data_IF_538605563084
#
_entry.id   IF_538605563084
#
_cell.length_a   1.000
_cell.length_b   1.000
_cell.length_c   1.000
_cell.angle_alpha   90.00
_cell.angle_beta   90.00
_cell.angle_gamma   90.00
#
_symmetry.space_group_name_H-M   'P 1'
#
loop_
_entity.id
_entity.type
_entity.pdbx_description
1 polymer ?
#
# COMPACT_ATOMS: atom_id res chain seq x y z
N UNK A 1 -5.93 33.37 -6.26
CA UNK A 1 -4.62 33.75 -5.24
C UNK A 1 -4.63 35.10 -4.83
N UNK A 2 -4.16 35.09 -3.65
CA UNK A 2 -4.67 36.12 -3.20
C UNK A 2 -4.07 37.57 -3.68
N UNK A 3 -4.91 38.73 -3.75
CA UNK A 3 -4.02 40.08 -4.08
C UNK A 3 -2.47 40.13 -3.76
N UNK A 4 -1.24 39.97 -4.50
CA UNK A 4 -0.13 40.19 -3.80
C UNK A 4 0.05 42.18 -3.80
N UNK A 5 -1.31 42.77 -4.18
CA UNK A 5 -1.20 44.09 -3.85
C UNK A 5 -1.60 44.52 -2.53
N UNK A 6 -2.20 43.55 -1.48
CA UNK A 6 -2.67 43.86 -0.51
C UNK A 6 -1.00 43.81 0.39
N UNK A 7 -1.26 44.44 1.39
CA UNK A 7 0.12 45.04 2.26
C UNK A 7 0.75 43.44 2.75
N UNK A 8 -0.67 42.81 3.60
CA UNK A 8 -0.02 42.04 4.64
C UNK A 8 0.02 40.42 3.35
N UNK A 9 -0.64 40.46 2.49
CA UNK A 9 -0.33 39.49 1.52
C UNK A 9 1.22 39.58 1.15
N UNK A 10 1.33 40.78 0.66
CA UNK A 10 3.02 40.96 0.14
C UNK A 10 3.80 41.00 1.29
N UNK A 11 3.52 41.16 2.20
CA UNK A 11 4.44 40.62 3.29
C UNK A 11 4.96 38.87 3.82
N UNK A 12 3.89 38.53 3.87
CA UNK A 12 3.70 37.41 3.99
C UNK A 12 4.76 36.62 2.97
N UNK A 13 4.05 36.81 1.21
CA UNK A 13 4.42 36.32 0.54
C UNK A 13 6.31 36.49 0.22
N UNK A 14 6.74 37.46 0.77
CA UNK A 14 8.21 38.10 1.26
C UNK A 14 8.89 36.92 1.89
N UNK A 15 7.99 36.91 3.49
CA UNK A 15 8.74 36.28 4.23
C UNK A 15 9.12 34.65 3.80
N UNK A 16 7.96 34.24 2.76
CA UNK A 16 7.98 33.13 2.13
C UNK A 16 9.21 32.89 1.31
N UNK A 17 9.11 34.11 0.43
CA UNK A 17 10.12 34.13 -0.48
C UNK A 17 11.90 34.00 -0.07
N UNK A 18 11.84 34.54 1.24
CA UNK A 18 13.50 34.89 1.56
C UNK A 18 13.59 32.95 2.14
N UNK A 19 12.80 33.31 2.93
CA UNK A 19 13.27 31.33 3.21
C UNK A 19 13.70 30.36 2.11
N UNK A 20 12.60 30.13 1.16
CA UNK A 20 13.09 29.63 0.07
C UNK A 20 14.28 29.95 -0.57
N UNK A 21 14.72 30.81 -0.73
CA UNK A 21 15.74 31.46 -1.10
C UNK A 21 17.02 31.14 -0.33
N UNK A 22 17.39 30.93 1.25
CA UNK A 22 18.04 30.42 2.04
C UNK A 22 18.15 29.41 1.65
N UNK A 23 17.12 28.28 1.96
CA UNK A 23 17.29 26.93 1.73
C UNK A 23 17.42 26.14 -0.02
N UNK A 24 17.57 27.55 -1.00
CA UNK A 24 17.75 26.73 -2.36
C UNK A 24 19.27 26.89 -2.19
N UNK A 25 20.29 27.34 -1.55
CA UNK A 25 21.55 27.65 -1.67
C UNK A 25 22.05 25.62 -1.43
N UNK A 26 21.14 25.26 -0.77
CA UNK A 26 21.79 24.08 0.01
C UNK A 26 20.45 22.65 -0.96
N UNK A 27 19.85 22.64 -1.44
CA UNK A 27 18.86 22.31 -1.53
C UNK A 27 17.79 22.06 -2.92
N UNK A 28 17.86 21.21 -3.79
CA UNK A 28 17.26 21.54 -5.62
C UNK A 28 15.83 21.76 -5.61
N UNK A 29 15.22 20.90 -4.46
CA UNK A 29 13.74 21.19 -4.32
C UNK A 29 13.64 23.01 -3.90
N UNK A 30 13.95 23.85 -3.04
CA UNK A 30 13.60 24.52 -2.96
C UNK A 30 14.16 25.92 -4.50
N UNK A 31 15.11 25.43 -5.16
CA UNK A 31 15.54 26.09 -6.52
C UNK A 31 14.12 25.52 -7.25
N UNK A 32 13.37 24.33 -7.16
CA UNK A 32 12.74 24.41 -8.38
C UNK A 32 11.09 25.11 -7.52
N UNK A 33 10.87 24.92 -6.52
CA UNK A 33 9.66 26.04 -5.75
C UNK A 33 10.08 27.61 -6.21
N UNK A 34 11.49 28.31 -6.45
CA UNK A 34 11.41 29.20 -6.81
C UNK A 34 11.24 29.81 -7.84
N UNK A 35 11.84 28.81 -8.92
CA UNK A 35 11.35 28.86 -10.19
C UNK A 35 9.67 28.51 -10.80
N UNK A 36 9.09 27.93 -10.07
CA UNK A 36 7.82 27.46 -10.41
C UNK A 36 6.86 28.45 -10.40
N UNK A 37 7.41 29.62 -9.05
CA UNK A 37 6.76 31.16 -8.66
C UNK A 37 7.22 31.93 -9.80
N UNK A 38 8.30 32.24 -10.29
CA UNK A 38 8.65 33.15 -11.29
C UNK A 38 7.97 32.84 -12.28
N UNK A 39 7.87 31.34 -12.83
CA UNK A 39 6.92 30.73 -14.56
C UNK A 39 5.77 31.19 -14.01
N UNK A 40 4.91 31.09 -12.69
CA UNK A 40 3.67 31.29 -12.65
C UNK A 40 3.56 32.76 -12.71
N UNK A 41 3.98 33.45 -12.06
CA UNK A 41 4.20 35.45 -12.15
C UNK A 41 4.42 35.67 -13.83
N UNK A 42 5.03 34.88 -14.72
CA UNK A 42 5.32 35.10 -15.98
C UNK A 42 4.11 34.80 -16.53
N UNK A 43 3.48 34.16 -16.93
CA UNK A 43 2.51 33.29 -17.40
C UNK A 43 0.92 34.38 -17.27
N UNK A 44 0.79 34.80 -15.63
CA UNK A 44 0.17 35.72 -15.23
C UNK A 44 0.15 37.04 -15.97
N UNK A 45 1.26 37.29 -16.15
CA UNK A 45 1.59 38.73 -16.73
C UNK A 45 1.37 39.41 -15.61
N UNK A 46 1.82 39.25 -14.37
CA UNK A 46 1.52 40.10 -12.95
C UNK A 46 3.08 40.03 -12.73
N UNK A 47 3.71 41.31 -13.04
CA UNK A 47 5.06 41.98 -12.88
C UNK A 47 5.58 41.61 -11.26
N UNK A 48 6.39 40.49 -10.83
CA UNK A 48 6.53 40.36 -9.25
C UNK A 48 7.52 42.09 -9.17
N UNK A 49 6.32 41.94 -7.62
CA UNK A 49 7.35 43.64 -6.96
C UNK A 49 8.87 43.75 -7.35
N UNK A 50 8.94 44.98 -7.08
CA UNK A 50 10.52 45.06 -7.80
C UNK A 50 11.59 44.93 -6.61
N UNK A 51 11.24 44.75 -5.32
CA UNK A 51 11.61 44.09 -3.98
C UNK A 51 12.15 42.91 -4.43
N UNK A 52 11.87 42.12 -5.08
CA UNK A 52 11.89 40.79 -5.36
C UNK A 52 12.76 40.84 -6.55
N UNK A 53 13.73 41.40 -6.63
CA UNK A 53 14.94 41.90 -7.67
C UNK A 53 16.36 40.48 -6.90
N UNK A 54 16.53 40.15 -5.57
CA UNK A 54 16.94 38.79 -5.11
C UNK A 54 16.48 37.52 -6.30
N UNK A 55 15.04 37.10 -7.09
CA UNK A 55 15.13 36.46 -7.57
C UNK A 55 16.00 36.59 -9.20
N UNK A 56 15.71 36.93 -9.59
CA UNK A 56 16.51 38.12 -10.79
C UNK A 56 18.35 37.23 -10.63
N UNK A 57 18.88 37.52 -9.20
CA UNK A 57 20.25 37.64 -9.12
C UNK A 57 20.11 35.50 -8.67
N UNK A 58 19.15 35.34 -8.08
CA UNK A 58 19.03 34.07 -7.80
C UNK A 58 19.19 32.78 -9.31
N UNK A 59 18.48 33.37 -10.15
CA UNK A 59 18.67 32.62 -11.62
C UNK A 59 19.77 32.83 -12.06
N UNK A 60 20.93 34.38 -12.23
CA UNK A 60 22.17 34.13 -12.01
C UNK A 60 22.91 33.56 -12.33
N UNK A 61 22.79 33.11 -11.12
CA UNK A 61 23.46 32.58 -9.75
C UNK A 61 23.39 30.63 -9.97
N UNK A 62 22.10 30.25 -9.93
CA UNK A 62 21.81 28.73 -9.67
C UNK A 62 21.62 28.57 -10.87
N UNK A 63 20.94 28.89 -11.70
CA UNK A 63 20.74 28.31 -12.82
C UNK A 63 21.03 28.61 -14.28
N UNK A 64 22.04 29.87 -14.57
CA UNK A 64 22.73 29.77 -15.86
C UNK A 64 23.66 28.58 -16.47
N UNK A 65 23.32 28.34 -18.06
CA UNK A 65 23.81 27.43 -18.64
C UNK A 65 25.23 26.64 -18.05
N UNK A 66 26.16 27.99 -17.75
CA UNK A 66 27.48 27.77 -18.14
C UNK A 66 28.43 26.80 -17.35
N UNK A 67 27.38 26.48 -15.85
CA UNK A 67 28.03 25.95 -14.38
C UNK A 67 28.04 24.28 -14.84
N UNK A 68 27.90 23.89 -16.04
CA UNK A 68 28.37 22.44 -16.14
C UNK A 68 29.65 21.98 -16.12
N UNK A 69 30.34 22.94 -16.32
CA UNK A 69 31.89 22.30 -16.57
C UNK A 69 32.36 22.05 -15.05
N UNK A 70 32.02 22.25 -13.87
CA UNK A 70 32.76 22.36 -12.50
C UNK A 70 32.38 20.85 -12.19
N UNK A 71 31.61 19.94 -12.57
CA UNK A 71 31.36 18.59 -11.44
C UNK A 71 31.31 17.31 -13.08
N UNK A 72 32.97 17.24 -13.34
CA UNK A 72 32.87 16.06 -14.35
C UNK A 72 33.80 15.58 -12.72
N UNK A 73 33.35 14.09 -12.66
CA UNK A 73 34.03 13.46 -11.65
C UNK A 73 35.51 12.54 -12.64
N UNK A 74 36.69 13.01 -11.46
CA UNK A 74 37.87 12.49 -12.14
C UNK A 74 37.83 11.00 -12.25
N UNK A 75 38.23 10.75 -13.54
CA UNK A 75 38.64 9.52 -13.90
C UNK A 75 39.50 9.11 -13.34
N UNK A 76 39.54 7.81 -12.30
CA UNK A 76 40.51 7.09 -11.91
C UNK A 76 41.23 6.32 -13.03
N UNK A 77 42.18 6.27 -13.40
CA UNK A 77 43.41 5.87 -14.39
C UNK A 77 43.32 4.48 -13.81
N UNK A 78 43.13 3.30 -14.70
CA UNK A 78 43.21 2.24 -14.25
C UNK A 78 45.04 1.91 -14.74
N UNK A 79 45.60 1.14 -14.24
CA UNK A 79 46.47 0.67 -14.28
C UNK A 79 47.06 -0.45 -15.42
N UNK A 80 47.95 -0.25 -16.25
CA UNK A 80 48.18 -1.46 -17.40
C UNK A 80 48.51 -2.70 -17.33
N UNK A 81 47.96 -3.40 -18.20
CA UNK A 81 48.08 -5.31 -17.65
C UNK A 81 49.43 -5.68 -18.14
N UNK A 82 50.11 -6.04 -17.47
CA UNK A 82 51.63 -7.17 -18.15
C UNK A 82 51.11 -8.70 -18.75
N UNK A 83 51.23 -8.90 -20.34
CA UNK A 83 50.90 -10.25 -20.32
C UNK A 83 52.32 -11.22 -20.38
N UNK A 84 52.39 -12.28 -19.93
CA UNK A 84 53.09 -13.54 -20.36
C UNK A 84 52.44 -14.64 -20.15
N UNK A 85 52.81 -15.26 -21.59
CA UNK A 85 52.08 -16.97 -21.30
C UNK A 85 52.83 -17.74 -20.35
N UNK A 86 52.52 -18.80 -19.63
CA UNK A 86 53.33 -20.46 -19.72
C UNK A 86 51.99 -21.55 -18.94
N UNK A 87 52.08 -22.01 -19.94
CA UNK A 87 52.23 -23.86 -20.00
C UNK A 87 52.01 -24.79 -18.47
N UNK A 88 51.01 -25.12 -18.89
CA UNK A 88 50.97 -26.80 -18.45
C UNK A 88 51.15 -27.76 -17.20
N UNK A 89 50.22 -28.03 -16.47
CA UNK A 89 50.48 -29.97 -15.58
C UNK A 89 51.15 -29.89 -15.01
N UNK A 90 50.81 -31.27 -14.30
CA UNK A 90 49.45 -31.63 -12.76
C UNK A 90 50.21 -32.73 -12.13
N UNK A 91 49.43 -33.05 -11.04
CA UNK A 91 49.39 -33.72 -9.74
C UNK A 91 48.85 -32.90 -8.70
N UNK A 92 48.52 -33.96 -7.22
CA UNK A 92 47.98 -34.84 -7.06
C UNK A 92 46.86 -35.17 -5.86
N UNK A 93 45.97 -35.84 -5.69
CA UNK A 93 45.56 -36.29 -4.09
C UNK A 93 46.36 -36.61 -3.62
N UNK A 94 45.94 -36.46 -1.91
CA UNK A 94 45.68 -37.94 -1.74
C UNK A 94 44.40 -37.44 -0.68
N UNK A 95 43.85 -39.00 -0.54
CA UNK A 95 42.58 -39.52 0.25
C UNK A 95 42.99 -39.80 1.84
N UNK A 96 42.34 -39.46 2.47
CA UNK A 96 42.01 -40.36 4.21
C UNK A 96 40.77 -40.01 4.28
N UNK A 97 40.64 -41.55 4.62
CA UNK A 97 39.10 -41.99 5.15
C UNK A 97 39.42 -42.72 6.55
N UNK A 98 38.49 -42.52 7.45
CA UNK A 98 37.83 -43.21 8.74
C UNK A 98 37.25 -42.99 9.79
N UNK A 99 36.23 -42.68 10.07
CA UNK A 99 34.80 -43.25 10.67
C UNK A 99 34.94 -43.72 11.88
N UNK A 100 34.32 -44.38 12.85
CA UNK A 100 33.32 -43.51 13.71
C UNK A 100 33.31 -44.22 15.36
N UNK A 101 32.92 -43.18 16.30
CA UNK A 101 32.48 -43.61 17.41
C UNK A 101 31.12 -43.19 18.50
N UNK A 102 29.92 -44.00 18.14
CA UNK A 102 29.12 -43.60 19.54
C UNK A 102 29.37 -44.79 20.68
N UNK A 103 27.90 -44.61 21.38
CA UNK A 103 27.45 -43.54 22.28
C UNK A 103 27.64 -43.92 23.85
N UNK A 104 27.18 -43.00 24.99
CA UNK A 104 26.90 -43.37 25.76
C UNK A 104 25.91 -42.97 26.78
N UNK A 105 25.13 -43.65 27.23
CA UNK A 105 23.47 -42.89 27.91
C UNK A 105 24.03 -42.91 29.39
N UNK A 106 23.24 -42.03 30.01
CA UNK A 106 22.79 -42.51 31.59
C UNK A 106 21.47 -41.32 31.91
N UNK A 107 20.52 -42.41 32.60
CA UNK A 107 19.39 -42.05 33.10
C UNK A 107 19.60 -41.80 34.74
N UNK A 108 18.05 -40.58 34.61
CA UNK A 108 17.71 -40.61 36.35
C UNK A 108 17.17 -39.36 36.32
N UNK A 109 15.83 -39.45 36.65
CA UNK A 109 14.92 -39.24 37.75
C UNK A 109 14.74 -38.59 38.69
N UNK A 110 13.26 -38.36 38.72
CA UNK A 110 12.94 -37.38 40.18
C UNK A 110 12.04 -35.79 39.87
N UNK A 111 11.04 -35.64 40.34
CA UNK A 111 9.96 -35.60 40.43
C UNK A 111 10.08 -34.18 41.82
N UNK A 112 9.61 -33.05 41.46
CA UNK A 112 8.64 -32.38 42.75
C UNK A 112 6.94 -32.06 42.11
N UNK A 113 6.02 -32.19 43.34
CA UNK A 113 4.23 -32.11 43.28
C UNK A 113 4.20 -30.35 43.28
N UNK A 114 2.74 -30.02 42.74
CA UNK A 114 1.77 -29.46 43.70
C UNK A 114 2.42 -27.90 43.84
N UNK A 115 1.77 -26.77 43.64
CA UNK A 115 0.11 -26.66 43.74
C UNK A 115 -0.62 -25.75 43.12
N UNK A 116 -2.09 -25.77 43.32
CA UNK A 116 -2.97 -24.62 42.80
C UNK A 116 -3.25 -24.14 44.06
N UNK A 117 -3.51 -22.63 43.64
CA UNK A 117 -4.12 -21.76 45.14
C UNK A 117 -4.84 -20.99 44.40
N UNK A 118 -6.61 -20.91 44.63
CA UNK A 118 -7.11 -20.07 44.18
C UNK A 118 -6.65 -18.27 45.38
N UNK A 119 -6.75 -17.43 44.57
CA UNK A 119 -7.68 -16.53 45.69
C UNK A 119 -8.08 -15.47 45.11
N UNK A 120 -9.79 -15.05 45.14
CA UNK A 120 -10.34 -14.12 44.91
C UNK A 120 -10.51 -12.92 45.83
N UNK A 121 -10.08 -12.00 45.66
CA UNK A 121 -10.64 -10.70 46.37
C UNK A 121 -11.32 -9.61 45.65
N UNK A 122 -12.70 -9.40 45.63
CA UNK A 122 -13.63 -8.31 45.29
C UNK A 122 -13.23 -6.98 46.14
N UNK A 123 -12.93 -5.52 45.78
CA UNK A 123 -12.98 -4.34 46.07
C UNK A 123 -13.35 -3.60 45.32
N UNK A 124 -14.51 -2.79 46.14
CA UNK A 124 -15.55 -1.60 46.18
C UNK A 124 -14.95 -0.41 45.63
N UNK A 125 -14.93 0.73 44.59
CA UNK A 125 -14.53 1.80 44.75
C UNK A 125 -15.55 2.78 45.54
N UNK A 126 -15.01 3.16 46.66
CA UNK A 126 -15.58 4.68 47.29
C UNK A 126 -15.65 5.57 46.27
N UNK A 127 -16.66 6.17 46.58
CA UNK A 127 -16.93 7.80 45.98
C UNK A 127 -16.31 8.78 46.67
N UNK A 128 -15.44 9.53 45.60
CA UNK A 128 -15.16 11.17 45.67
C UNK A 128 -15.66 11.72 45.09
N UNK A 129 -16.73 12.89 45.59
CA UNK A 129 -16.89 13.91 45.03
C UNK A 129 -16.02 15.04 44.67
N UNK A 130 -15.88 15.27 43.15
CA UNK A 130 -14.48 16.38 42.69
C UNK A 130 -15.73 17.18 41.77
N UNK A 131 -15.84 18.38 42.89
CA UNK A 131 -16.52 19.83 42.16
C UNK A 131 -15.81 19.92 40.62
N UNK A 132 -16.11 19.42 38.80
CA UNK A 132 -15.65 20.23 38.00
C UNK A 132 -16.61 21.05 37.37
N UNK A 133 -16.00 22.90 37.61
CA UNK A 133 -16.68 23.83 36.76
C UNK A 133 -16.60 23.64 35.29
N UNK A 134 -17.89 23.99 34.84
CA UNK A 134 -18.37 23.75 33.61
C UNK A 134 -17.69 24.28 32.45
N UNK A 135 -17.01 23.57 31.77
CA UNK A 135 -15.70 24.26 30.47
C UNK A 135 -16.51 22.68 29.46
N UNK A 136 -17.51 22.27 29.43
CA UNK A 136 -18.33 21.04 28.66
C UNK A 136 -18.68 21.16 27.16
N UNK A 137 -18.95 22.65 26.81
CA UNK A 137 -20.33 22.63 25.58
C UNK A 137 -19.43 23.02 24.55
N UNK A 138 -17.94 23.85 24.66
CA UNK A 138 -17.67 23.87 23.49
C UNK A 138 -16.97 23.11 22.23
N UNK A 139 -16.06 22.29 23.19
CA UNK A 139 -14.95 21.15 22.86
C UNK A 139 -15.66 19.84 22.53
N UNK A 140 -16.89 19.62 22.99
CA UNK A 140 -18.03 18.46 22.31
C UNK A 140 -18.24 18.32 20.62
N UNK A 141 -18.41 19.51 20.50
CA UNK A 141 -19.46 19.64 18.97
C UNK A 141 -17.93 20.07 17.71
N UNK A 142 -16.81 20.52 18.16
CA UNK A 142 -15.10 19.92 17.56
C UNK A 142 -15.11 18.51 17.39
N UNK A 143 -14.91 17.85 18.58
CA UNK A 143 -14.95 16.73 18.46
C UNK A 143 -15.89 15.60 17.06
N UNK A 144 -17.39 16.03 17.27
CA UNK A 144 -18.28 15.48 16.62
C UNK A 144 -18.36 15.59 14.96
N UNK A 145 -18.02 17.32 14.51
CA UNK A 145 -17.75 17.17 13.64
C UNK A 145 -16.34 17.01 12.94
N UNK A 146 -15.80 16.83 13.43
CA UNK A 146 -14.31 16.09 13.46
C UNK A 146 -13.86 14.49 12.97
N UNK A 147 -14.73 13.97 14.20
CA UNK A 147 -15.31 12.24 13.89
C UNK A 147 -16.09 12.16 12.23
N UNK A 148 -17.42 13.02 12.58
CA UNK A 148 -17.72 13.10 10.97
C UNK A 148 -17.09 13.33 9.58
N UNK A 149 -16.03 14.20 9.91
CA UNK A 149 -15.11 14.40 8.44
C UNK A 149 -14.31 13.80 8.29
N UNK A 150 -13.69 12.46 9.57
CA UNK A 150 -12.86 11.18 9.55
C UNK A 150 -14.07 10.55 8.86
N UNK A 151 -14.82 9.91 9.53
CA UNK A 151 -15.63 9.01 8.78
C UNK A 151 -16.07 9.12 7.33
N UNK A 152 -16.30 10.46 7.03
CA UNK A 152 -16.59 10.65 5.30
C UNK A 152 -15.38 10.94 4.35
N UNK A 153 -14.29 10.81 4.78
CA UNK A 153 -12.83 10.73 4.79
C UNK A 153 -12.88 9.11 4.33
N UNK A 154 -13.09 8.45 5.14
CA UNK A 154 -13.33 7.01 5.00
C UNK A 154 -14.41 6.42 4.18
N UNK A 155 -15.06 7.18 4.12
CA UNK A 155 -16.77 6.55 3.14
C UNK A 155 -16.91 6.81 1.72
N UNK A 156 -15.70 6.90 0.79
CA UNK A 156 -15.96 6.86 -0.14
C UNK A 156 -16.38 5.26 -0.72
N UNK A 157 -15.99 4.35 0.46
CA UNK A 157 -15.93 2.73 0.17
C UNK A 157 -17.11 2.30 0.36
N UNK A 158 -17.30 2.71 1.56
CA UNK A 158 -18.98 1.93 2.69
C UNK A 158 -20.09 2.53 1.93
N UNK A 159 -20.49 3.83 1.33
CA UNK A 159 -21.67 4.01 0.38
C UNK A 159 -21.93 3.58 -0.59
N UNK A 160 -20.86 3.09 -1.56
CA UNK A 160 -21.39 2.64 -2.72
C UNK A 160 -21.44 1.34 -2.92
N UNK A 161 -22.40 0.87 -2.84
CA UNK A 161 -23.37 -0.13 -3.26
C UNK A 161 -23.73 0.31 -4.92
N UNK A 162 -22.72 0.08 -5.50
CA UNK A 162 -22.70 0.48 -6.73
C UNK A 162 -23.44 -0.77 -7.44
N UNK A 163 -24.60 -0.33 -8.09
CA UNK A 163 -25.28 -1.70 -9.29
C UNK A 163 -24.51 -2.73 -9.29
N UNK A 164 -24.41 -3.67 -9.71
CA UNK A 164 -23.40 -4.94 -10.20
C UNK A 164 -23.93 -5.01 -11.58
N UNK A 165 -23.23 -4.16 -12.55
CA UNK A 165 -23.50 -4.03 -14.23
C UNK A 165 -22.29 -5.42 -14.30
N UNK A 166 -22.81 -6.41 -14.83
CA UNK A 166 -22.25 -7.59 -15.27
C UNK A 166 -20.87 -8.23 -15.33
N UNK A 167 -20.15 -7.91 -13.99
CA UNK A 167 -19.07 -8.25 -13.65
C UNK A 167 -19.42 -9.33 -12.50
N UNK A 168 -19.71 -10.06 -12.49
CA UNK A 168 -19.78 -11.33 -11.06
C UNK A 168 -18.41 -11.67 -10.28
N UNK A 169 -17.73 -11.69 -11.37
CA UNK A 169 -16.43 -12.10 -10.81
C UNK A 169 -15.36 -12.21 -11.92
N UNK A 170 -13.81 -11.79 -11.72
CA UNK A 170 -12.75 -12.50 -12.92
C UNK A 170 -11.82 -12.82 -12.10
N UNK A 171 -11.33 -14.01 -12.35
CA UNK A 171 -9.61 -13.95 -12.15
C UNK A 171 -8.66 -13.85 -13.19
N UNK A 172 -7.88 -12.94 -12.69
CA UNK A 172 -6.87 -12.39 -14.31
C UNK A 172 -5.04 -12.80 -13.99
N UNK A 173 -4.41 -12.93 -14.74
CA UNK A 173 -2.77 -12.62 -14.94
C UNK A 173 -2.08 -11.88 -16.20
N UNK A 174 -1.30 -10.97 -15.34
CA UNK A 174 -0.71 -10.19 -16.26
C UNK A 174 0.07 -10.84 -17.17
N UNK A 175 -0.10 -10.39 -18.33
CA UNK A 175 0.86 -11.13 -19.51
C UNK A 175 1.96 -10.52 -19.94
N UNK A 176 2.01 -8.72 -19.56
CA UNK A 176 3.07 -7.90 -19.76
C UNK A 176 2.98 -6.86 -19.37
N UNK A 177 3.94 -6.14 -18.67
CA UNK A 177 3.87 -4.56 -18.53
C UNK A 177 4.92 -4.06 -19.67
N UNK A 178 4.55 -2.73 -20.49
CA UNK A 178 5.43 -1.84 -21.03
C UNK A 178 5.17 -0.58 -20.60
N UNK A 179 6.77 0.51 -20.54
CA UNK A 179 6.51 1.61 -20.62
C UNK A 179 7.06 2.30 -21.67
N UNK A 180 6.09 2.45 -22.67
CA UNK A 180 6.47 3.24 -23.99
C UNK A 180 7.59 4.29 -24.02
N UNK A 181 7.93 4.31 -24.74
CA UNK A 181 8.60 3.20 -25.94
C UNK A 181 9.17 2.24 -25.70
N UNK A 182 9.38 1.63 -24.42
CA UNK A 182 10.19 0.54 -23.74
C UNK A 182 9.66 -1.05 -24.88
N UNK A 183 10.46 -2.14 -24.92
CA UNK A 183 9.49 -3.45 -25.18
C UNK A 183 9.09 -3.88 -23.36
N UNK A 184 8.03 -4.77 -24.19
CA UNK A 184 6.72 -5.35 -23.06
C UNK A 184 7.72 -6.45 -22.51
N UNK A 185 7.83 -6.42 -21.23
CA UNK A 185 8.40 -7.71 -20.41
C UNK A 185 7.23 -8.27 -19.15
N UNK A 186 7.63 -9.28 -18.65
CA UNK A 186 6.70 -9.53 -17.43
C UNK A 186 7.60 -10.15 -16.29
N UNK A 187 8.30 -9.47 -15.41
CA UNK A 187 8.83 -9.94 -14.28
C UNK A 187 8.38 -10.44 -12.86
N UNK A 188 6.86 -10.72 -13.18
CA UNK A 188 5.86 -11.20 -12.11
C UNK A 188 5.55 -12.50 -12.17
N UNK A 189 4.95 -13.04 -11.53
CA UNK A 189 3.56 -13.91 -11.54
C UNK A 189 2.45 -12.87 -10.19
N UNK A 190 1.82 -12.35 -11.45
CA UNK A 190 0.85 -11.16 -11.36
C UNK A 190 -0.49 -11.74 -11.18
N UNK A 191 -1.30 -11.73 -10.51
CA UNK A 191 -2.69 -12.22 -9.91
C UNK A 191 -4.19 -11.52 -9.73
N UNK A 192 -4.94 -11.25 -10.33
CA UNK A 192 -5.64 -10.30 -9.50
C UNK A 192 -7.22 -10.92 -9.49
N UNK A 193 -7.80 -10.97 -8.48
CA UNK A 193 -9.15 -11.39 -8.06
C UNK A 193 -9.95 -10.12 -7.75
N UNK A 194 -11.26 -10.59 -9.22
CA UNK A 194 -11.97 -9.13 -8.85
C UNK A 194 -13.26 -9.91 -8.56
N UNK A 195 -14.08 -9.31 -7.84
CA UNK A 195 -15.74 -9.72 -7.46
C UNK A 195 -16.16 -8.40 -7.60
N UNK A 196 -17.19 -8.48 -7.53
CA UNK A 196 -18.06 -7.53 -8.57
C UNK A 196 -17.34 -6.36 -8.35
N UNK A 197 -17.20 -5.37 -8.00
CA UNK A 197 -16.48 -3.64 -7.72
C UNK A 197 -15.15 -3.68 -6.81
N UNK A 198 -15.30 -5.16 -6.19
CA UNK A 198 -13.66 -5.00 -5.54
C UNK A 198 -12.71 -6.06 -6.21
N UNK A 199 -11.45 -5.69 -5.67
CA UNK A 199 -10.61 -6.41 -6.35
C UNK A 199 -8.97 -6.65 -5.38
N UNK A 200 -8.41 -7.50 -5.27
CA UNK A 200 -7.06 -7.91 -4.80
C UNK A 200 -6.32 -8.39 -6.05
N UNK A 201 -4.83 -7.68 -6.04
CA UNK A 201 -4.33 -7.93 -6.97
C UNK A 201 -2.54 -7.97 -6.56
N UNK A 202 -1.93 -9.28 -6.78
CA UNK A 202 -0.79 -9.36 -5.88
C UNK A 202 0.01 -9.60 -6.84
N UNK A 203 1.13 -9.06 -6.62
CA UNK A 203 1.99 -9.17 -7.98
C UNK A 203 3.75 -9.51 -6.86
N UNK A 204 3.96 -11.43 -7.36
CA UNK A 204 5.77 -11.52 -7.04
C UNK A 204 6.28 -11.81 -8.00
N UNK A 205 7.46 -11.36 -7.57
CA UNK A 205 9.00 -11.60 -8.41
C UNK A 205 9.10 -12.71 -8.86
N UNK A 206 9.40 -12.97 -10.47
CA UNK A 206 9.78 -14.08 -10.89
C UNK A 206 10.80 -15.16 -10.30
N UNK A 207 12.10 -13.64 -10.32
CA UNK A 207 13.14 -14.13 -10.39
C UNK A 207 13.69 -14.28 -8.53
N UNK A 208 13.36 -13.37 -7.76
CA UNK A 208 13.81 -13.41 -6.57
C UNK A 208 12.39 -14.23 -5.63
N UNK A 209 11.38 -14.22 -6.01
CA UNK A 209 10.34 -14.32 -5.13
C UNK A 209 9.79 -13.55 -3.94
N UNK A 210 10.31 -12.38 -3.91
CA UNK A 210 9.81 -11.47 -3.09
C UNK A 210 8.75 -10.44 -3.97
N UNK A 211 8.02 -9.95 -3.21
CA UNK A 211 6.60 -9.29 -3.09
C UNK A 211 7.13 -8.11 -3.82
N UNK A 212 6.76 -7.68 -5.15
CA UNK A 212 6.88 -6.59 -5.68
C UNK A 212 5.93 -5.39 -5.70
N UNK A 213 4.42 -5.85 -5.64
CA UNK A 213 3.31 -5.28 -5.42
C UNK A 213 2.26 -5.80 -4.40
N UNK A 214 1.08 -4.86 -3.96
CA UNK A 214 0.01 -5.76 -3.24
C UNK A 214 -0.79 -4.49 -3.29
N UNK A 215 -1.88 -4.62 -3.76
CA UNK A 215 -3.17 -3.75 -3.92
C UNK A 215 -4.07 -4.67 -3.69
N UNK A 216 -5.26 -3.94 -2.84
CA UNK A 216 -6.29 -4.04 -2.54
C UNK A 216 -7.48 -3.00 -2.45
N UNK A 217 -8.98 -3.43 -3.41
CA UNK A 217 -9.79 -1.91 -2.93
C UNK A 217 -10.77 -2.77 -3.60
N UNK A 218 -11.18 -0.79 -4.03
CA UNK A 218 -12.36 -0.54 -5.49
C UNK A 218 -12.21 -0.25 -6.34
N UNK A 219 -12.63 -1.19 -7.27
CA UNK A 219 -12.96 -1.09 -8.70
C UNK A 219 -14.11 -0.11 -9.24
N UNK A 220 -13.67 1.05 -9.53
CA UNK A 220 -15.13 2.19 -10.27
C UNK A 220 -14.92 2.03 -11.57
N UNK A 221 -16.42 1.32 -12.48
CA UNK A 221 -15.51 1.57 -13.85
C UNK A 221 -16.74 3.34 -14.38
N UNK A 222 -16.38 3.86 -15.24
CA UNK A 222 -16.62 4.98 -15.14
C UNK A 222 -18.63 5.32 -15.73
N UNK A 223 -19.74 5.48 -15.37
CA UNK A 223 -20.84 5.55 -16.26
C UNK A 223 -20.77 5.46 -17.62
N UNK A 224 -20.17 6.70 -17.83
CA UNK A 224 -20.20 7.18 -19.16
C UNK A 224 -19.00 6.63 -20.23
N UNK A 225 -17.92 5.91 -19.69
CA UNK A 225 -17.16 5.22 -20.45
C UNK A 225 -16.56 3.86 -20.04
N UNK A 226 -17.60 2.62 -20.38
CA UNK A 226 -17.25 1.59 -19.21
C UNK A 226 -16.06 0.49 -19.63
N UNK A 227 -15.06 1.31 -20.37
CA UNK A 227 -13.61 0.96 -20.43
C UNK A 227 -12.93 2.05 -19.41
N UNK A 228 -13.41 3.16 -19.10
CA UNK A 228 -12.71 3.79 -17.97
C UNK A 228 -12.85 3.02 -16.78
N UNK A 229 -11.61 2.90 -16.13
CA UNK A 229 -11.88 2.14 -14.70
C UNK A 229 -11.11 3.06 -13.67
N UNK A 230 -11.42 3.35 -12.89
CA UNK A 230 -10.67 3.99 -11.33
C UNK A 230 -10.09 3.24 -10.28
N UNK A 231 -9.21 2.88 -9.77
CA UNK A 231 -8.81 1.91 -8.52
C UNK A 231 -8.84 3.04 -7.73
N UNK A 232 -9.58 2.66 -6.44
CA UNK A 232 -9.46 3.14 -5.24
C UNK A 232 -8.84 2.40 -4.38
N UNK A 233 -7.33 2.18 -4.02
CA UNK A 233 -6.91 1.63 -2.94
C UNK A 233 -7.00 1.55 -1.54
N UNK A 234 -7.44 0.71 -0.82
CA UNK A 234 -7.68 0.43 0.27
C UNK A 234 -6.08 0.34 1.38
N UNK A 235 -5.72 -0.61 0.36
CA UNK A 235 -4.78 -1.03 0.61
C UNK A 235 -3.40 -1.12 -0.26
N UNK A 236 -2.22 -0.74 -0.37
CA UNK A 236 -1.35 -0.53 -1.20
C UNK A 236 0.11 -0.50 -0.71
N UNK A 237 0.91 -1.79 -0.86
CA UNK A 237 2.10 -1.96 -0.31
C UNK A 237 3.28 -1.15 -0.77
N UNK A 238 3.41 -0.46 -1.59
CA UNK A 238 3.90 0.62 -2.17
C UNK A 238 3.69 1.91 -1.55
N UNK A 239 2.82 2.32 -0.27
CA UNK A 239 2.37 3.52 -0.06
C UNK A 239 1.99 4.57 -0.55
N UNK A 240 1.20 4.52 -2.03
CA UNK A 240 1.04 5.26 -2.91
C UNK A 240 -0.24 5.40 -3.10
N UNK A 241 -1.13 5.98 -1.75
CA UNK A 241 -2.78 5.98 -1.71
C UNK A 241 -2.75 7.23 -1.86
N UNK A 242 -2.13 8.14 -2.39
CA UNK A 242 -2.43 9.19 -3.05
C UNK A 242 -2.75 9.17 -4.38
N UNK A 243 -2.41 8.60 -5.23
CA UNK A 243 -2.37 8.36 -6.47
C UNK A 243 -3.84 8.00 -7.11
N UNK A 244 -4.41 8.47 -7.99
CA UNK A 244 -5.37 8.04 -8.17
C UNK A 244 -5.03 7.12 -9.39
N UNK A 245 -5.43 6.08 -9.20
CA UNK A 245 -5.08 5.19 -10.69
C UNK A 245 -6.30 4.96 -11.75
N UNK A 246 -6.29 4.98 -12.59
CA UNK A 246 -7.03 4.80 -13.86
C UNK A 246 -6.89 4.21 -15.17
N UNK A 247 -7.18 3.04 -15.31
CA UNK A 247 -7.16 2.85 -16.26
C UNK A 247 -8.09 2.63 -17.39
N UNK A 248 -7.57 2.77 -18.50
CA UNK A 248 -8.71 2.44 -20.03
C UNK A 248 -8.13 1.39 -20.50
N UNK A 249 -9.16 0.22 -20.68
CA UNK A 249 -9.24 -1.61 -20.95
C UNK A 249 -9.85 -1.13 -22.49
N UNK A 250 -9.26 -2.31 -23.23
CA UNK A 250 -9.64 -2.45 -24.48
C UNK A 250 -9.32 -4.09 -24.58
N UNK A 251 -10.64 -4.84 -25.37
CA UNK A 251 -10.59 -6.06 -25.65
C UNK A 251 -9.15 -6.33 -26.67
N UNK A 252 -8.84 -7.26 -26.59
CA UNK A 252 -7.93 -7.70 -27.91
C UNK A 252 -8.02 -9.11 -28.78
N UNK A 253 -8.18 -9.22 -29.92
CA UNK A 253 -8.64 -10.14 -30.94
C UNK A 253 -8.15 -11.50 -30.55
N UNK A 254 -6.97 -11.73 -29.74
CA UNK A 254 -6.54 -12.97 -28.88
C UNK A 254 -7.53 -13.28 -27.58
N UNK A 255 -8.63 -12.50 -26.91
CA UNK A 255 -9.15 -12.86 -26.13
C UNK A 255 -8.56 -11.96 -24.67
N UNK A 256 -7.55 -11.49 -24.92
CA UNK A 256 -6.63 -10.68 -23.58
C UNK A 256 -7.41 -9.44 -23.77
N UNK A 257 -7.21 -8.89 -22.63
CA UNK A 257 -7.27 -7.22 -22.68
C UNK A 257 -6.00 -6.35 -22.17
N UNK A 258 -5.93 -5.02 -23.07
CA UNK A 258 -5.16 -4.11 -23.20
C UNK A 258 -5.41 -2.89 -21.85
N UNK A 259 -4.73 -3.16 -20.83
CA UNK A 259 -4.98 -2.11 -19.88
C UNK A 259 -3.67 -0.47 -20.48
N UNK A 260 -4.17 0.53 -20.78
CA UNK A 260 -3.57 1.89 -20.78
C UNK A 260 -3.65 2.96 -19.85
N UNK A 261 -2.74 3.56 -19.01
CA UNK A 261 -2.90 4.31 -17.75
C UNK A 261 -1.58 5.41 -18.18
N UNK A 262 -2.00 6.14 -16.77
CA UNK A 262 -0.46 6.86 -16.28
C UNK A 262 -0.11 6.26 -14.78
N UNK A 263 1.04 6.14 -14.85
CA UNK A 263 1.76 5.81 -13.09
C UNK A 263 3.25 5.98 -13.22
N UNK A 264 3.32 6.33 -11.25
CA UNK A 264 4.82 6.01 -11.28
C UNK A 264 5.45 5.02 -12.16
N UNK A 265 6.59 5.22 -12.22
CA UNK A 265 7.47 3.69 -12.86
C UNK A 265 7.82 3.16 -11.57
N UNK A 266 7.85 1.87 -10.78
CA UNK A 266 8.45 1.46 -9.69
C UNK A 266 10.09 1.54 -9.92
N UNK A 267 10.47 2.31 -9.19
CA UNK A 267 12.15 2.65 -8.87
C UNK A 267 12.41 3.84 -9.61
N UNK A 268 11.69 4.99 -10.30
CA UNK A 268 11.55 6.45 -10.20
C UNK A 268 11.88 6.46 -8.98
N UNK A 269 12.70 7.98 -8.93
CA UNK A 269 12.66 8.84 -7.84
C UNK A 269 11.36 9.43 -7.15
N UNK A 270 11.02 10.05 -5.92
CA UNK A 270 10.42 10.40 -5.62
C UNK A 270 10.03 12.14 -5.89
N UNK A 271 8.74 11.95 -6.44
CA UNK A 271 8.80 13.29 -7.18
C UNK A 271 8.48 13.17 -8.41
N UNK A 272 8.70 12.15 -9.37
CA UNK A 272 9.15 11.94 -10.95
C UNK A 272 7.79 12.37 -11.34
N UNK A 273 7.62 12.51 -12.68
CA UNK A 273 6.49 12.80 -13.43
C UNK A 273 5.50 11.48 -13.84
N UNK A 274 4.57 11.01 -13.45
CA UNK A 274 3.55 9.63 -14.34
C UNK A 274 3.88 9.69 -15.57
N UNK A 275 3.75 8.71 -16.03
CA UNK A 275 4.45 7.90 -17.50
C UNK A 275 2.82 6.75 -18.06
N UNK A 276 3.13 6.95 -19.46
CA UNK A 276 2.24 5.79 -20.11
C UNK A 276 2.54 4.43 -19.33
N UNK A 277 1.38 3.77 -19.29
CA UNK A 277 2.01 2.70 -18.98
C UNK A 277 0.92 1.74 -19.85
N UNK A 278 1.35 0.06 -20.38
CA UNK A 278 0.56 -0.14 -21.02
C UNK A 278 0.39 -1.83 -20.11
N UNK A 279 -0.23 -2.50 -19.69
CA UNK A 279 -0.60 -4.15 -19.38
C UNK A 279 -1.26 -4.85 -20.26
N UNK A 280 -1.00 -5.91 -20.43
CA UNK A 280 -1.85 -6.99 -21.23
C UNK A 280 -1.92 -7.85 -20.19
N UNK A 281 -3.38 -7.92 -20.03
CA UNK A 281 -4.10 -9.19 -18.62
C UNK A 281 -4.91 -10.21 -19.57
N UNK A 282 -4.28 -11.67 -18.98
CA UNK A 282 -5.40 -12.33 -19.56
C UNK A 282 -6.12 -12.66 -18.60
N UNK A 283 -7.70 -13.53 -18.55
CA UNK A 283 -8.48 -14.28 -18.13
C UNK A 283 -8.07 -15.47 -18.27
N UNK A 284 -7.75 -15.83 -16.69
CA UNK A 284 -7.14 -17.37 -16.37
C UNK A 284 -8.24 -18.14 -15.83
N UNK A 285 -8.44 -19.64 -16.47
CA UNK A 285 -9.49 -20.14 -16.44
C UNK A 285 -9.55 -20.44 -14.88
N UNK A 286 -10.84 -20.82 -14.02
CA UNK A 286 -11.13 -20.51 -13.01
C UNK A 286 -10.64 -22.46 -12.95
N UNK A 287 -10.21 -22.78 -11.61
CA UNK A 287 -9.76 -24.21 -10.99
C UNK A 287 -11.14 -24.64 -10.18
N UNK A 288 -12.69 -25.51 -10.25
CA UNK A 288 -12.76 -26.08 -9.29
C UNK A 288 -12.65 -26.54 -8.30
N UNK A 289 -13.37 -26.32 -7.05
CA UNK A 289 -12.85 -27.14 -6.53
C UNK A 289 -13.95 -28.21 -5.46
N UNK A 290 -13.36 -29.02 -4.46
CA UNK A 290 -14.28 -29.89 -3.73
C UNK A 290 -15.35 -29.28 -3.15
N UNK A 291 -16.52 -29.39 -3.68
CA UNK A 291 -18.01 -28.21 -2.62
C UNK A 291 -18.11 -27.10 -3.44
N UNK A 292 -18.25 -26.23 -2.92
CA UNK A 292 -19.15 -24.69 -3.69
C UNK A 292 -17.97 -24.35 -4.34
N UNK A 293 -18.12 -24.32 -5.73
CA UNK A 293 -17.44 -23.13 -6.18
C UNK A 293 -17.80 -21.37 -6.33
N UNK A 294 -17.50 -20.95 -5.81
CA UNK A 294 -17.53 -19.31 -5.20
C UNK A 294 -16.71 -18.67 -5.44
N UNK A 295 -17.13 -17.32 -5.78
CA UNK A 295 -16.04 -16.30 -5.75
C UNK A 295 -16.78 -15.41 -4.08
N UNK A 296 -15.51 -14.71 -3.71
CA UNK A 296 -15.76 -13.93 -2.85
C UNK A 296 -14.49 -12.87 -2.52
N UNK A 297 -14.79 -11.73 -2.32
CA UNK A 297 -14.22 -10.91 -1.48
C UNK A 297 -14.98 -10.15 0.06
N UNK A 298 -13.76 -10.52 1.29
CA UNK A 298 -13.89 -9.93 2.83
C UNK A 298 -13.14 -8.71 2.65
N UNK A 299 -13.77 -8.08 3.37
CA UNK A 299 -12.63 -6.91 4.30
C UNK A 299 -13.08 -6.93 5.58
N UNK A 300 -11.92 -6.96 6.49
CA UNK A 300 -11.80 -6.53 7.95
C UNK A 300 -12.76 -5.58 8.47
N UNK A 301 -13.48 -5.64 9.11
CA UNK A 301 -14.73 -4.74 9.86
C UNK A 301 -13.95 -3.03 10.36
N UNK A 302 -12.35 -3.51 10.74
CA UNK A 302 -11.79 -2.66 11.04
C UNK A 302 -11.10 -2.99 12.54
N UNK A 303 -10.11 -2.86 12.97
CA UNK A 303 -9.49 -3.12 14.02
C UNK A 303 -8.70 -1.99 14.94
N UNK A 304 -8.78 -1.87 15.90
CA UNK A 304 -8.32 -0.32 16.65
C UNK A 304 -7.56 0.54 16.06
N UNK A 305 -8.08 1.99 16.07
CA UNK A 305 -8.11 3.11 16.23
C UNK A 305 -7.40 3.53 17.62
N UNK A 306 -6.17 3.79 17.31
CA UNK A 306 -5.31 4.20 18.43
C UNK A 306 -4.91 5.51 18.14
N UNK A 307 -5.92 6.58 18.45
CA UNK A 307 -5.82 8.31 18.11
C UNK A 307 -4.45 8.51 19.32
N UNK A 308 -3.27 9.36 18.80
CA UNK A 308 -2.14 9.78 19.64
C UNK A 308 -2.67 11.14 18.99
N UNK A 309 -2.88 12.01 19.80
CA UNK A 309 -2.99 13.83 20.07
C UNK A 309 -1.86 13.76 20.43
N UNK A 310 -1.12 14.71 19.82
CA UNK A 310 -0.70 15.73 20.13
C UNK A 310 -0.55 16.54 21.14
N UNK A 311 0.69 16.50 21.68
CA UNK A 311 0.27 16.82 23.49
C UNK A 311 0.60 18.88 23.24
N UNK A 312 0.48 19.05 22.16
CA UNK A 312 0.48 21.05 22.20
C UNK A 312 -1.13 21.39 21.41
N UNK A 313 -2.28 20.52 21.44
CA UNK A 313 -3.43 20.88 21.22
C UNK A 313 -3.66 21.45 19.62
N UNK A 314 -2.42 21.88 19.13
CA UNK A 314 -2.61 22.70 17.35
C UNK A 314 -1.91 21.76 17.03
N UNK A 315 -2.23 20.81 16.46
CA UNK A 315 -1.23 19.45 15.86
C UNK A 315 -1.98 18.60 14.88
N UNK A 316 -1.46 17.82 14.10
CA UNK A 316 -1.51 16.94 13.38
C UNK A 316 -1.83 15.82 14.37
N UNK A 317 -3.34 14.93 13.81
CA UNK A 317 -3.72 13.67 14.45
C UNK A 317 -3.16 12.48 13.76
N UNK A 318 -2.64 11.77 14.43
CA UNK A 318 -2.80 10.48 13.92
C UNK A 318 -3.30 9.27 14.73
N UNK A 319 -3.59 8.78 13.32
CA UNK A 319 -4.56 7.18 13.78
C UNK A 319 -3.86 5.89 13.67
N UNK A 320 -3.82 5.03 13.75
CA UNK A 320 -3.55 3.91 13.17
C UNK A 320 -4.53 2.97 13.14
N UNK A 321 -4.76 2.46 11.73
CA UNK A 321 -5.68 1.37 11.28
C UNK A 321 -5.25 0.19 10.86
N UNK A 322 -5.56 -1.05 11.00
CA UNK A 322 -4.97 -2.23 10.38
C UNK A 322 -6.40 -2.66 9.20
N UNK A 323 -6.04 -2.80 7.85
CA UNK A 323 -6.74 -2.97 6.93
C UNK A 323 -6.07 -4.28 6.60
N UNK A 324 -7.44 -5.29 6.12
CA UNK A 324 -7.46 -6.63 5.62
C UNK A 324 -8.12 -6.99 4.64
N UNK A 325 -7.98 -7.46 3.27
CA UNK A 325 -8.30 -8.35 2.83
C UNK A 325 -8.51 -9.38 2.54
N UNK A 326 -9.16 -10.68 2.48
CA UNK A 326 -9.77 -11.91 1.87
C UNK A 326 -10.41 -12.19 1.26
N UNK A 327 -9.44 -12.73 -0.25
CA UNK A 327 -10.36 -13.21 -1.50
C UNK A 327 -10.08 -14.10 -2.02
N UNK A 328 -11.59 -15.05 -2.42
CA UNK A 328 -11.16 -16.48 -3.03
C UNK A 328 -12.18 -16.23 -4.48
N UNK A 329 -11.29 -16.81 -5.55
CA UNK A 329 -12.05 -17.32 -6.56
C UNK A 329 -11.95 -19.04 -6.84
N UNK A 330 -12.97 -19.11 -6.91
CA UNK A 330 -12.63 -21.32 -6.99
C UNK A 330 -11.43 -21.48 -5.98
N UNK A 331 -10.73 -22.08 -6.75
CA UNK A 331 -9.15 -22.87 -6.18
C UNK A 331 -8.01 -21.49 -5.76
N UNK A 332 -7.96 -20.73 -6.25
CA UNK A 332 -7.23 -19.44 -5.89
C UNK A 332 -7.90 -18.15 -4.72
N UNK A 333 -6.98 -18.89 -3.27
CA UNK A 333 -7.20 -17.32 -2.68
C UNK A 333 -5.90 -16.84 -1.81
N UNK A 334 -6.06 -15.79 -1.59
CA UNK A 334 -5.21 -14.56 -1.51
C UNK A 334 -5.76 -13.12 -0.15
N UNK A 335 -4.83 -13.22 0.76
CA UNK A 335 -5.10 -12.67 2.00
C UNK A 335 -3.99 -11.08 1.91
N UNK A 336 -4.47 -10.70 2.15
CA UNK A 336 -3.64 -8.69 2.25
C UNK A 336 -3.57 -8.45 3.49
N UNK A 337 -2.87 -7.99 4.43
CA UNK A 337 -2.93 -7.42 5.38
C UNK A 337 -2.23 -6.13 5.82
N UNK A 338 -2.71 -4.90 5.85
CA UNK A 338 -1.13 -3.50 5.87
C UNK A 338 -2.07 -3.23 6.83
N UNK A 339 -1.41 -2.31 8.33
CA UNK A 339 -0.93 -1.44 9.07
C UNK A 339 -1.06 -0.35 8.36
N UNK A 340 -1.63 0.73 8.65
CA UNK A 340 -2.05 2.12 7.75
C UNK A 340 -1.92 3.08 8.83
N UNK A 341 -1.58 4.21 8.51
CA UNK A 341 -1.38 5.77 9.30
C UNK A 341 -2.37 6.63 8.49
N UNK A 342 -3.66 7.32 8.94
CA UNK A 342 -4.08 8.25 8.53
C UNK A 342 -3.71 9.46 9.27
N UNK A 343 -3.08 10.23 8.62
CA UNK A 343 -2.85 11.87 9.58
C UNK A 343 -3.41 12.95 9.14
N UNK A 344 -4.40 13.46 10.16
CA UNK A 344 -5.25 14.63 9.98
C UNK A 344 -4.45 15.65 9.69
N UNK A 345 -4.39 16.77 9.19
CA UNK A 345 -4.15 18.03 9.07
C UNK A 345 -5.09 19.02 9.00
N UNK A 346 -5.10 19.92 10.19
CA UNK A 346 -5.93 21.38 10.61
C UNK A 346 -5.23 22.31 9.68
N UNK A 347 -6.12 22.83 8.25
CA UNK A 347 -5.73 23.48 7.08
C UNK A 347 -6.21 25.01 7.68
N UNK A 348 -5.59 26.07 6.97
CA UNK A 348 -5.81 27.58 7.71
C UNK A 348 -7.51 28.04 7.40
N UNK A 349 -8.07 27.25 6.64
CA UNK A 349 -9.74 27.74 6.11
C UNK A 349 -10.44 27.00 7.76
N UNK A 350 -10.01 26.20 8.43
CA UNK A 350 -10.73 25.41 8.90
C UNK A 350 -11.05 24.10 8.91
N UNK A 351 -10.56 23.25 7.91
CA UNK A 351 -11.00 22.12 7.14
C UNK A 351 -9.60 21.50 7.33
N UNK A 352 -9.97 19.95 7.37
CA UNK A 352 -9.13 18.90 7.82
C UNK A 352 -8.70 18.30 6.61
N UNK A 353 -7.58 17.62 6.19
CA UNK A 353 -6.76 17.48 5.13
C UNK A 353 -6.26 16.07 5.54
N UNK A 354 -6.78 14.74 5.37
CA UNK A 354 -6.17 13.52 5.52
C UNK A 354 -5.13 13.17 4.24
N UNK A 355 -4.16 12.06 4.95
CA UNK A 355 -3.30 11.24 4.02
C UNK A 355 -3.00 10.31 4.91
N UNK A 356 -3.08 8.99 3.92
CA UNK A 356 -2.98 7.91 4.51
C UNK A 356 -1.42 7.42 4.02
N UNK A 357 -1.29 6.30 4.92
CA UNK A 357 0.36 6.05 4.41
C UNK A 357 0.33 4.58 5.23
N UNK A 358 1.14 3.79 4.54
CA UNK A 358 1.30 2.69 5.56
C UNK A 358 2.55 2.60 6.90
N UNK A 359 2.22 2.00 7.98
CA UNK A 359 2.96 1.84 8.48
C UNK A 359 4.13 0.87 8.16
N UNK A 360 4.94 1.36 9.46
CA UNK A 360 6.17 0.48 9.48
C UNK A 360 6.80 -0.95 9.80
N UNK A 361 5.68 -1.80 9.82
CA UNK A 361 5.40 -3.07 10.03
C UNK A 361 5.16 -3.70 8.69
N UNK A 362 4.89 -2.45 7.54
CA UNK A 362 4.93 -3.52 6.10
C UNK A 362 3.54 -3.95 6.17
N UNK A 363 3.49 -4.77 5.06
CA UNK A 363 2.57 -5.74 4.57
C UNK A 363 2.74 -6.95 4.54
N UNK A 364 1.43 -7.78 5.18
CA UNK A 364 1.46 -9.06 5.19
C UNK A 364 0.49 -9.93 4.21
N UNK A 365 1.16 -11.06 3.71
CA UNK A 365 0.54 -11.47 2.74
C UNK A 365 0.98 -13.16 3.01
N UNK A 366 -0.88 -13.93 1.88
CA UNK A 366 -0.55 -15.40 1.93
C UNK A 366 -1.63 -15.75 0.82
N UNK A 367 -0.89 -16.15 -0.01
CA UNK A 367 -1.52 -16.65 -1.43
C UNK A 367 -1.43 -18.38 -1.43
N UNK A 368 -2.87 -18.89 -1.64
CA UNK A 368 -2.72 -20.73 -1.74
C UNK A 368 -3.64 -20.80 -2.87
N UNK A 369 -3.32 -21.92 -3.60
CA UNK A 369 -3.78 -22.42 -4.69
C UNK A 369 -4.06 -23.75 -4.34
N UNK A 370 -5.45 -24.15 -4.86
CA UNK A 370 -5.78 -25.58 -4.69
C UNK A 370 -5.17 -26.65 -5.50
N UNK A 371 -4.64 -27.30 -5.34
CA UNK A 371 -3.58 -28.91 -6.19
C UNK A 371 -4.28 -30.28 -6.38
N UNK A 372 -5.39 -29.93 -6.67
CA UNK A 372 -6.23 -31.59 -6.13
C UNK A 372 -5.90 -32.13 -5.51
N UNK A 373 -5.37 -33.42 -5.94
CA UNK A 373 -5.28 -34.42 -4.74
C UNK A 373 -4.27 -33.66 -3.19
N UNK A 374 -3.73 -32.69 -3.66
CA UNK A 374 -2.91 -32.44 -2.57
C UNK A 374 -3.33 -31.50 -1.55
N UNK A 375 -5.00 -31.10 -2.09
CA UNK A 375 -5.58 -30.05 -1.36
C UNK A 375 -4.86 -28.33 -1.60
N UNK A 376 -5.64 -27.67 -0.63
CA UNK A 376 -4.93 -25.83 -0.73
C UNK A 376 -3.08 -26.24 -0.36
N UNK A 377 -2.25 -25.96 -1.06
CA UNK A 377 -1.12 -25.12 -0.78
C UNK A 377 -0.45 -23.45 -0.84
N UNK A 378 0.72 -23.73 0.05
CA UNK A 378 0.92 -22.12 -0.12
C UNK A 378 1.92 -21.97 -1.26
N UNK A 379 1.46 -20.94 -1.85
CA UNK A 379 2.42 -20.57 -3.13
C UNK A 379 3.24 -19.34 -2.79
N UNK A 380 2.84 -18.60 -1.90
CA UNK A 380 3.83 -17.10 -1.76
C UNK A 380 2.83 -16.97 -0.22
N UNK A 381 4.00 -17.09 1.09
CA UNK A 381 3.87 -16.25 2.31
C UNK A 381 4.82 -15.04 2.64
N UNK A 382 4.34 -14.04 3.26
CA UNK A 382 5.36 -12.89 3.81
C UNK A 382 4.96 -11.96 4.28
N UNK A 383 5.18 -11.12 5.41
CA UNK A 383 5.58 -10.20 6.26
C UNK A 383 5.67 -10.94 7.18
N UNK A 384 5.19 -9.67 8.54
CA UNK A 384 5.21 -10.02 10.00
C UNK A 384 4.02 -11.43 10.73
N UNK A 385 3.07 -11.15 9.64
CA UNK A 385 1.96 -11.64 9.72
C UNK A 385 1.47 -13.04 9.26
N UNK A 386 2.53 -12.92 8.04
CA UNK A 386 2.30 -14.02 6.72
C UNK A 386 1.53 -15.15 7.05
N UNK A 387 2.07 -15.61 7.72
CA UNK A 387 2.04 -17.22 8.52
C UNK A 387 0.42 -17.49 9.21
N UNK A 388 0.06 -15.80 9.83
CA UNK A 388 -1.13 -16.05 10.80
C UNK A 388 -2.13 -15.40 10.11
N UNK A 389 -2.37 -14.82 9.35
CA UNK A 389 -3.41 -14.93 8.15
C UNK A 389 -4.32 -16.12 8.17
N UNK A 390 -5.29 -16.00 8.04
CA UNK A 390 -6.11 -17.08 7.91
C UNK A 390 -5.57 -17.93 6.49
N UNK A 391 -6.29 -19.03 6.84
CA UNK A 391 -5.58 -20.38 5.48
C UNK A 391 -6.89 -21.18 5.17
N UNK A 392 -6.92 -21.53 3.73
CA UNK A 392 -7.35 -22.59 3.10
C UNK A 392 -6.94 -23.91 3.33
N UNK A 393 -5.65 -24.10 3.84
CA UNK A 393 -5.16 -25.32 4.13
C UNK A 393 -5.73 -26.45 4.78
N UNK A 394 -6.11 -27.67 4.16
CA UNK A 394 -6.75 -28.49 5.09
C UNK A 394 -6.34 -29.47 5.97
N UNK A 395 -7.13 -29.54 7.40
CA UNK A 395 -7.23 -29.91 8.70
C UNK A 395 -6.32 -28.52 9.77
N UNK A 396 -6.34 -27.27 8.77
CA UNK A 396 -5.74 -25.84 9.54
C UNK A 396 -7.19 -24.85 8.84
N UNK A 397 -8.20 -25.40 8.24
CA UNK A 397 -8.67 -23.92 7.46
C UNK A 397 -9.62 -23.05 8.47
N UNK A 398 -9.13 -22.02 8.46
CA UNK A 398 -9.74 -20.95 9.33
C UNK A 398 -11.08 -21.03 9.19
N UNK A 399 -11.60 -21.56 7.46
CA UNK A 399 -13.01 -21.11 6.91
C UNK A 399 -13.74 -22.33 7.51
N UNK A 400 -15.28 -22.49 7.85
CA UNK A 400 -15.67 -23.73 8.74
C UNK A 400 -16.17 -24.21 7.27
N UNK A 401 -16.26 -25.13 6.17
CA UNK A 401 -16.65 -25.36 5.27
C UNK A 401 -18.39 -25.65 4.79
N UNK A 402 -18.93 -26.10 6.08
CA UNK A 402 -20.18 -25.98 6.23
C UNK A 402 -21.14 -24.66 6.49
N UNK A 403 -20.35 -23.71 6.49
CA UNK A 403 -20.98 -22.05 6.39
C UNK A 403 -20.49 -21.38 5.52
N UNK A 404 -19.32 -21.48 5.15
CA UNK A 404 -18.64 -20.36 3.72
C UNK A 404 -19.71 -20.51 2.71
N UNK A 405 -19.58 -19.88 2.02
CA UNK A 405 -20.66 -19.56 0.79
C UNK A 405 -22.29 -19.70 1.19
N UNK A 406 -22.34 -19.59 2.55
CA UNK A 406 -23.92 -19.74 2.73
C UNK A 406 -24.68 -18.10 4.00
N UNK A 407 -26.02 -18.19 3.88
CA UNK A 407 -25.92 -16.89 4.61
C UNK A 407 -25.79 -15.90 4.57
N UNK A 408 -24.97 -15.24 5.40
CA UNK A 408 -24.44 -13.67 5.73
C UNK A 408 -23.46 -13.65 4.30
N UNK A 409 -22.53 -14.52 3.62
CA UNK A 409 -22.27 -15.32 2.69
C UNK A 409 -22.18 -14.38 1.81
N UNK A 410 -23.64 -14.55 1.10
CA UNK A 410 -23.92 -13.82 -0.13
C UNK A 410 -24.23 -12.91 0.00
N UNK A 411 -24.59 -12.36 1.10
CA UNK A 411 -25.23 -10.92 1.26
C UNK A 411 -24.33 -9.75 1.03
N UNK A 412 -23.61 -8.75 0.24
CA UNK A 412 -22.82 -7.73 0.67
C UNK A 412 -23.43 -6.78 1.58
N UNK A 413 -22.09 -6.44 2.13
CA UNK A 413 -22.13 -5.63 3.58
C UNK A 413 -22.60 -6.86 4.82
N UNK A 414 -22.88 -7.87 4.82
CA UNK A 414 -23.02 -8.31 6.11
C UNK A 414 -21.69 -9.12 6.29
N UNK A 415 -21.78 -9.07 7.75
CA UNK A 415 -20.60 -9.34 8.50
C UNK A 415 -20.63 -11.12 8.68
N UNK A 416 -19.15 -11.44 8.51
CA UNK A 416 -18.89 -13.17 9.32
C UNK A 416 -17.79 -13.31 9.64
N UNK A 417 -17.59 -14.11 10.67
CA UNK A 417 -16.40 -14.02 11.65
C UNK A 417 -15.62 -14.92 10.86
N UNK A 418 -14.38 -14.52 10.66
CA UNK A 418 -13.39 -15.91 10.67
C UNK A 418 -11.95 -15.72 11.79
N UNK A 419 -11.99 -16.79 12.35
CA UNK A 419 -11.08 -16.87 13.87
C UNK A 419 -11.52 -15.57 14.78
N UNK A 420 -12.67 -15.33 15.08
CA UNK A 420 -12.88 -14.15 16.19
C UNK A 420 -12.55 -12.94 15.37
N UNK A 421 -12.51 -12.81 14.30
CA UNK A 421 -12.19 -11.23 13.29
C UNK A 421 -13.51 -11.36 12.86
N UNK A 422 -14.33 -10.01 12.63
CA UNK A 422 -15.56 -9.68 11.86
C UNK A 422 -14.70 -9.17 10.42
N UNK A 423 -15.12 -9.50 9.31
CA UNK A 423 -15.41 -9.26 8.06
C UNK A 423 -16.70 -8.92 7.38
N UNK A 424 -16.48 -8.19 6.72
CA UNK A 424 -17.20 -7.53 5.81
C UNK A 424 -17.57 -8.12 4.39
N UNK A 425 -18.63 -9.10 3.84
CA UNK A 425 -18.70 -9.60 2.91
C UNK A 425 -18.78 -8.12 1.80
N UNK A 426 -17.66 -7.86 0.72
CA UNK A 426 -17.66 -6.81 0.06
C UNK A 426 -18.54 -7.35 -1.41
N UNK A 427 -18.06 -8.34 -1.65
CA UNK A 427 -18.16 -9.15 -3.19
C UNK A 427 -18.69 -10.60 -3.01
N UNK A 428 -19.37 -11.63 -3.51
CA UNK A 428 -19.92 -12.77 -3.70
C UNK A 428 -20.22 -12.95 -4.67
N UNK A 429 -20.43 -14.06 -5.49
CA UNK A 429 -21.09 -14.82 -6.46
C UNK A 429 -20.46 -16.61 -6.34
N UNK A 430 -21.66 -16.89 -7.20
CA UNK A 430 -21.96 -18.32 -7.93
C UNK A 430 -21.18 -18.83 -8.84
N UNK A 431 -19.90 -19.47 -8.95
CA UNK A 431 -19.61 -19.98 -10.41
C UNK A 431 -20.38 -21.35 -10.85
N UNK A 432 -20.39 -21.08 -11.93
CA UNK A 432 -21.48 -22.43 -12.84
C UNK A 432 -20.17 -23.22 -12.72
#
# INVERSE_FOLDING_TARGET
>A
MENLRDPESHVAFMKLCANHVHFAKRWPLHRGMVRMVQLTAQRMEDPLPHDVAHFRDFEERYWRPDHRASIAPKAKRLPSRPSTNDRATPRKHPVTVTQPGSPAESTLSQLVRGNQHLWSIAAAPTASASTTTTVKAVHAGEGEAKMQAYQQYQNPIKTQTLFAGKHAYSLSQRVSIRWPPEDPYENTDTTVISVNNFFVDLRVEKATRKLDWAIAGVRLVDPNDSRRVTFLHTINSRNTFQHIDTGLFSALPNGDELEVGTSIRPGDPAGSFPRQYEEVWRPRKIVHVPGSNIAWILEGAGSHISLTQNADGIGTEESKEVETFLARIGGVYIAIRQPTRIVGTLQMNGEYSFQKFGDVEGVSIRHEEFAGKRGWVEKFVTGPEGKELPTMQKNKSDFIPALEGKGNWRKPSQKVTIRGEDYVVRGFADIP
#
